data_IF_281084421854
#
_entry.id   IF_281084421854
#
_cell.length_a   1.000
_cell.length_b   1.000
_cell.length_c   1.000
_cell.angle_alpha   90.00
_cell.angle_beta   90.00
_cell.angle_gamma   90.00
#
_symmetry.space_group_name_H-M   'P 1'
#
loop_
_entity.id
_entity.type
_entity.pdbx_description
1 polymer ?
#
# COMPACT_ATOMS: atom_id res chain seq x y z
N UNK A 1 -5.84 -0.19 51.95
CA UNK A 1 -6.07 -1.30 51.25
C UNK A 1 -6.35 -0.27 49.80
N UNK A 2 -5.86 -0.74 48.87
CA UNK A 2 -6.23 0.44 47.69
C UNK A 2 -7.15 -0.11 46.21
N UNK A 3 -8.74 1.40 46.91
CA UNK A 3 -9.72 1.24 46.15
C UNK A 3 -9.88 1.98 45.92
N UNK A 4 -8.89 3.01 45.07
CA UNK A 4 -9.39 4.28 44.55
C UNK A 4 -9.62 3.87 42.84
N UNK A 5 -11.08 3.49 42.93
CA UNK A 5 -12.14 3.98 41.66
C UNK A 5 -11.50 4.32 40.29
N UNK A 6 -11.32 2.80 40.13
CA UNK A 6 -11.10 2.88 38.17
C UNK A 6 -12.22 2.97 37.75
N UNK A 7 -12.73 4.78 37.22
CA UNK A 7 -13.45 5.30 36.48
C UNK A 7 -12.72 7.00 36.17
N UNK A 8 -12.31 6.99 34.99
CA UNK A 8 -12.35 7.93 34.42
C UNK A 8 -11.63 7.93 32.93
N UNK A 9 -11.26 6.74 32.22
CA UNK A 9 -11.01 6.74 31.07
C UNK A 9 -12.07 6.50 30.46
N UNK A 10 -12.61 6.93 30.36
CA UNK A 10 -14.39 6.64 29.18
C UNK A 10 -14.02 8.55 28.88
N UNK A 11 -13.64 8.90 28.20
CA UNK A 11 -13.85 9.92 27.09
C UNK A 11 -13.68 9.40 25.57
N UNK A 12 -13.91 8.15 25.02
CA UNK A 12 -14.01 7.71 23.84
C UNK A 12 -14.63 9.24 22.97
N UNK A 13 -13.70 10.32 22.35
CA UNK A 13 -14.55 11.16 21.51
C UNK A 13 -14.16 10.60 20.22
N UNK A 14 -15.31 10.08 19.83
CA UNK A 14 -15.11 9.45 18.17
C UNK A 14 -14.93 11.03 17.41
N UNK A 15 -13.50 11.32 16.68
CA UNK A 15 -13.88 12.09 15.52
C UNK A 15 -13.24 11.20 14.35
N UNK A 16 -13.90 10.99 13.62
CA UNK A 16 -14.65 11.07 12.15
C UNK A 16 -13.19 11.50 11.29
N UNK A 17 -12.26 11.76 11.44
CA UNK A 17 -11.59 12.88 10.84
C UNK A 17 -11.04 12.03 9.95
N UNK A 18 -12.21 11.98 8.44
CA UNK A 18 -11.62 11.71 6.96
C UNK A 18 -10.20 12.51 7.00
N UNK A 19 -9.18 11.45 6.91
CA UNK A 19 -7.90 11.80 6.90
C UNK A 19 -7.16 11.52 5.70
N UNK A 20 -6.15 12.54 4.73
CA UNK A 20 -5.77 11.54 3.58
C UNK A 20 -4.97 10.44 3.87
N UNK A 21 -5.18 9.37 2.95
CA UNK A 21 -4.34 7.99 3.19
C UNK A 21 -2.93 7.63 2.84
N UNK A 22 -2.34 8.40 3.92
CA UNK A 22 -0.58 8.61 3.86
C UNK A 22 -0.56 7.02 4.20
N UNK A 23 -0.90 6.42 5.19
CA UNK A 23 0.05 5.33 5.03
C UNK A 23 -0.42 4.28 3.82
N UNK A 24 -1.44 4.15 3.37
CA UNK A 24 -2.13 3.80 2.10
C UNK A 24 -0.89 4.19 1.14
N UNK A 25 -0.46 5.27 0.81
CA UNK A 25 0.29 5.53 -0.19
C UNK A 25 1.89 5.26 0.18
N UNK A 26 2.14 5.23 1.05
CA UNK A 26 3.27 4.73 1.79
C UNK A 26 3.75 3.26 1.74
N UNK A 27 2.58 2.26 1.87
CA UNK A 27 2.37 1.00 1.77
C UNK A 27 2.67 0.60 0.31
N UNK A 28 2.07 1.55 -0.45
CA UNK A 28 2.12 0.80 -2.15
C UNK A 28 3.11 1.35 -2.30
N UNK A 29 3.91 2.50 -2.44
CA UNK A 29 5.69 2.54 -2.72
C UNK A 29 5.89 1.83 -2.12
N UNK A 30 6.50 1.27 -0.71
CA UNK A 30 7.37 0.60 -0.12
C UNK A 30 7.28 -0.81 -1.05
N UNK A 31 5.88 -1.52 -1.29
CA UNK A 31 4.88 -2.68 -2.59
C UNK A 31 6.08 -2.49 -3.77
N UNK A 32 6.27 -1.32 -4.46
CA UNK A 32 6.46 -0.98 -5.63
C UNK A 32 8.08 -0.97 -5.66
N UNK A 33 8.97 -0.72 -4.67
CA UNK A 33 9.96 -0.85 -4.39
C UNK A 33 10.65 -2.15 -3.89
N UNK A 34 9.77 -2.74 -3.27
CA UNK A 34 9.93 -4.47 -3.06
C UNK A 34 9.97 -5.47 -3.96
N UNK A 35 8.83 -5.17 -5.21
CA UNK A 35 8.90 -5.78 -6.48
C UNK A 35 10.23 -5.70 -7.26
N UNK A 36 10.61 -4.03 -7.15
CA UNK A 36 11.75 -3.94 -7.98
C UNK A 36 12.35 -4.64 -7.42
N UNK A 37 13.27 -4.76 -6.08
CA UNK A 37 14.15 -5.00 -5.73
C UNK A 37 14.22 -6.57 -5.64
N UNK A 38 12.86 -7.26 -5.95
CA UNK A 38 12.91 -8.71 -6.71
C UNK A 38 13.41 -9.08 -8.26
N UNK A 39 13.10 -7.90 -8.50
CA UNK A 39 13.80 -8.06 -10.76
C UNK A 39 12.22 -8.32 -11.05
N UNK A 40 11.31 -7.83 -10.91
CA UNK A 40 10.20 -7.35 -11.14
C UNK A 40 10.20 -6.58 -12.35
N UNK A 41 10.86 -5.79 -12.66
CA UNK A 41 11.47 -5.52 -14.16
C UNK A 41 11.43 -6.20 -15.34
N UNK A 42 12.32 -7.08 -14.75
CA UNK A 42 12.61 -8.50 -15.92
C UNK A 42 11.39 -9.40 -15.74
N UNK A 43 11.61 -9.66 -14.81
CA UNK A 43 10.34 -11.08 -14.26
C UNK A 43 8.97 -10.82 -14.33
N UNK A 44 8.38 -9.70 -14.10
CA UNK A 44 6.57 -9.34 -13.95
C UNK A 44 6.50 -7.91 -14.39
N UNK A 45 6.71 -7.68 -15.20
CA UNK A 45 6.69 -5.84 -16.16
C UNK A 45 5.57 -5.30 -16.00
N UNK A 46 4.22 -6.30 -16.17
CA UNK A 46 3.08 -6.05 -16.61
C UNK A 46 2.30 -5.69 -15.41
N UNK A 47 2.57 -6.52 -14.31
CA UNK A 47 2.51 -6.52 -12.92
C UNK A 47 2.73 -5.29 -12.23
N UNK A 48 4.15 -4.68 -12.67
CA UNK A 48 4.72 -4.03 -11.91
C UNK A 48 4.28 -2.65 -12.55
N UNK A 49 4.19 -2.55 -13.83
CA UNK A 49 3.71 -1.33 -14.70
C UNK A 49 1.92 -1.32 -14.06
N UNK A 50 1.32 -1.84 -14.39
CA UNK A 50 -0.16 -1.92 -13.00
C UNK A 50 0.25 -1.34 -12.03
N UNK A 51 0.47 -1.59 -11.26
CA UNK A 51 1.11 -0.92 -9.82
C UNK A 51 1.70 0.53 -9.77
N UNK A 52 2.48 0.79 -10.73
CA UNK A 52 2.87 2.25 -11.28
C UNK A 52 1.73 3.24 -11.82
N UNK A 53 0.90 2.26 -12.60
CA UNK A 53 -0.29 3.33 -12.74
C UNK A 53 -1.41 3.44 -11.61
N UNK A 54 -1.60 2.76 -10.93
CA UNK A 54 -2.64 2.52 -10.00
C UNK A 54 -1.87 3.79 -9.16
N UNK A 55 -0.65 3.42 -8.59
CA UNK A 55 0.06 4.89 -7.76
C UNK A 55 -0.07 6.06 -7.50
N UNK A 56 -0.03 5.95 -9.87
CA UNK A 56 -0.41 7.77 -10.01
C UNK A 56 -1.73 7.72 -10.41
N UNK A 57 -2.51 7.18 -10.12
CA UNK A 57 -3.88 7.29 -10.15
C UNK A 57 -4.30 7.88 -8.94
N UNK A 58 -3.42 7.08 -8.18
CA UNK A 58 -3.84 7.66 -6.14
C UNK A 58 -3.41 8.69 -5.98
N UNK A 59 -2.24 9.72 -6.73
CA UNK A 59 -1.92 10.92 -6.32
C UNK A 59 -2.40 11.73 -7.05
N UNK A 60 -3.03 11.81 -8.28
CA UNK A 60 -3.67 12.36 -9.23
C UNK A 60 -5.32 12.92 -8.65
N UNK A 61 -5.64 11.42 -7.55
CA UNK A 61 -7.07 11.57 -6.73
C UNK A 61 -6.28 11.83 -4.83
N UNK A 62 -5.17 11.97 -4.55
CA UNK A 62 -4.76 12.67 -3.25
C UNK A 62 -4.76 13.98 -3.91
N UNK A 63 -4.27 14.84 -4.58
CA UNK A 63 -4.28 16.21 -5.15
C UNK A 63 -5.57 16.58 -5.36
N UNK A 64 -6.23 15.83 -6.18
CA UNK A 64 -8.16 16.53 -6.20
C UNK A 64 -8.72 16.35 -4.65
N UNK A 65 -8.24 16.15 -3.58
CA UNK A 65 -8.78 16.23 -2.56
C UNK A 65 -10.18 14.61 -2.31
N UNK A 66 -9.80 13.88 -3.54
CA UNK A 66 -10.46 12.66 -3.11
C UNK A 66 -9.80 11.63 -2.81
N UNK A 67 -9.94 11.82 -1.05
CA UNK A 67 -9.28 10.65 -0.63
C UNK A 67 -9.96 9.34 -0.41
N UNK A 68 -10.94 9.22 -0.69
CA UNK A 68 -11.42 7.52 -0.67
C UNK A 68 -11.17 7.20 -2.05
N UNK A 69 -11.19 7.69 -3.10
CA UNK A 69 -10.73 6.75 -4.45
C UNK A 69 -9.36 7.28 -4.31
N UNK A 70 -8.17 7.85 -3.77
CA UNK A 70 -6.92 8.45 -3.21
C UNK A 70 -6.56 6.50 -2.54
N UNK A 71 -6.93 6.18 -1.39
CA UNK A 71 -7.53 5.15 -1.06
C UNK A 71 -7.18 4.09 -1.79
N UNK A 72 -8.57 3.78 -2.39
CA UNK A 72 -8.60 2.77 -3.24
C UNK A 72 -7.79 2.43 -4.10
N UNK A 73 -7.16 2.88 -4.95
CA UNK A 73 -6.63 3.16 -6.08
C UNK A 73 -4.71 2.85 -5.47
N UNK A 74 -4.90 3.39 -4.35
CA UNK A 74 -3.48 3.11 -3.47
C UNK A 74 -3.45 1.59 -2.62
N UNK A 75 -4.46 0.89 -2.56
CA UNK A 75 -4.51 -0.53 -1.89
C UNK A 75 -4.88 -1.21 -3.38
N UNK A 76 -4.96 -1.12 -4.35
CA UNK A 76 -5.03 -1.66 -5.62
C UNK A 76 -3.55 -1.23 -6.20
N UNK A 77 -2.78 -0.25 -5.96
CA UNK A 77 -1.17 -0.31 -6.11
C UNK A 77 -0.60 -1.30 -5.44
N UNK A 78 -0.57 -1.31 -4.27
CA UNK A 78 0.08 -1.63 -3.21
C UNK A 78 -0.21 -3.54 -3.60
N UNK A 79 -1.93 -3.83 -3.95
CA UNK A 79 -1.76 -5.29 -4.55
C UNK A 79 -1.21 -5.50 -5.68
N UNK A 80 -0.93 -5.00 -6.62
CA UNK A 80 -0.69 -5.14 -7.44
C UNK A 80 1.19 -5.37 -7.44
N UNK A 81 1.50 -4.75 -6.90
CA UNK A 81 2.82 -4.62 -6.56
C UNK A 81 4.21 -6.02 -5.69
N UNK A 82 2.76 -6.40 -4.76
CA UNK A 82 3.04 -7.56 -3.84
C UNK A 82 2.78 -8.83 -5.36
N UNK A 83 1.71 -8.71 -6.00
CA UNK A 83 1.76 -9.83 -7.65
C UNK A 83 3.52 -9.49 -8.12
N UNK A 84 3.76 -8.16 -8.36
CA UNK A 84 4.76 -8.63 -9.35
C UNK A 84 5.92 -8.70 -8.49
N UNK A 85 5.63 -8.49 -7.27
CA UNK A 85 7.00 -9.97 -6.61
C UNK A 85 7.14 -10.81 -6.50
N UNK A 86 5.86 -11.45 -6.29
CA UNK A 86 6.00 -13.31 -6.22
C UNK A 86 5.77 -13.63 -7.39
N UNK A 87 5.28 -12.50 -8.57
CA UNK A 87 5.52 -13.35 -9.44
C UNK A 87 7.39 -13.06 -10.58
N UNK A 88 8.11 -11.87 -10.12
CA UNK A 88 9.49 -11.98 -10.01
C UNK A 88 10.40 -13.24 -9.80
N UNK A 89 9.69 -13.43 -7.99
CA UNK A 89 10.24 -14.34 -7.29
C UNK A 89 9.99 -15.78 -7.83
N UNK A 90 9.27 -16.27 -8.23
CA UNK A 90 8.49 -17.28 -8.97
C UNK A 90 9.40 -17.77 -10.26
N UNK A 91 9.48 -16.76 -11.05
CA UNK A 91 9.96 -16.86 -12.20
C UNK A 91 11.75 -17.04 -12.11
N UNK A 92 12.18 -16.45 -10.90
CA UNK A 92 13.70 -16.23 -10.54
C UNK A 92 13.70 -17.98 -10.28
N UNK A 93 13.00 -18.53 -9.60
CA UNK A 93 13.30 -19.59 -8.90
C UNK A 93 12.99 -20.88 -10.32
N UNK A 94 12.40 -20.52 -11.36
CA UNK A 94 12.06 -21.58 -12.35
C UNK A 94 13.24 -21.06 -13.77
N UNK A 95 13.92 -19.79 -13.69
CA UNK A 95 14.86 -19.54 -14.74
C UNK A 95 15.99 -19.18 -14.15
N UNK A 96 16.53 -19.80 -13.47
CA UNK A 96 18.13 -19.68 -12.42
C UNK A 96 18.63 -19.21 -14.05
N UNK A 97 19.45 -17.72 -12.82
CA UNK A 97 20.69 -17.58 -14.23
C UNK A 97 21.41 -18.47 -14.69
N UNK A 98 21.97 -18.68 -16.52
CA UNK A 98 23.01 -19.51 -16.17
C UNK A 98 24.62 -19.32 -15.10
#
# INVERSE_FOLDING_TARGET
MAKLTLSAFSLLALTACVTAPVQEMSDARQAIHSAEASGAVQRSPDALLAAQRLLREAQERLEAGAYGEARRYALDARDAAIRAREQATRNAVLRPAP
#
